data_IF_364427964579
#
_entry.id   IF_364427964579
#
_cell.length_a   1.000
_cell.length_b   1.000
_cell.length_c   1.000
_cell.angle_alpha   90.00
_cell.angle_beta   90.00
_cell.angle_gamma   90.00
#
_symmetry.space_group_name_H-M   'P 1'
#
loop_
_entity.id
_entity.type
_entity.pdbx_description
1 polymer ?
#
# COMPACT_ATOMS: atom_id res chain seq x y z
N UNK A 1 10.52 -20.06 11.31
CA UNK A 1 9.80 -20.56 10.59
C UNK A 1 8.56 -19.33 10.14
N UNK A 2 8.87 -19.20 9.03
CA UNK A 2 7.73 -17.69 8.69
C UNK A 2 6.35 -18.44 8.50
N UNK A 3 5.34 -18.13 9.37
CA UNK A 3 3.78 -18.58 9.15
C UNK A 3 3.59 -19.21 7.80
N UNK A 4 3.69 -18.40 6.50
CA UNK A 4 3.66 -18.73 5.57
C UNK A 4 3.75 -20.04 4.55
N UNK A 5 5.12 -20.72 5.14
CA UNK A 5 6.00 -21.69 5.04
C UNK A 5 5.35 -22.93 5.89
N UNK A 6 4.43 -22.95 6.53
CA UNK A 6 3.85 -23.99 7.65
C UNK A 6 2.46 -24.45 6.28
N UNK A 7 1.79 -22.92 6.04
CA UNK A 7 0.77 -22.89 5.39
C UNK A 7 0.73 -24.00 4.34
N UNK A 8 1.85 -23.58 3.19
CA UNK A 8 2.53 -24.36 1.69
C UNK A 8 2.74 -25.40 2.25
N UNK A 9 3.32 -25.89 3.46
CA UNK A 9 3.18 -27.18 3.52
C UNK A 9 2.28 -28.18 4.02
N UNK A 10 1.41 -27.46 4.74
CA UNK A 10 0.13 -27.92 5.06
C UNK A 10 -0.80 -28.88 4.00
N UNK A 11 -0.76 -27.37 2.90
CA UNK A 11 -1.73 -27.83 1.67
C UNK A 11 -0.95 -28.77 0.65
N UNK A 12 0.54 -29.23 0.98
CA UNK A 12 1.38 -29.99 -0.03
C UNK A 12 1.42 -31.31 0.49
N UNK A 13 0.64 -31.24 2.15
CA UNK A 13 0.68 -32.63 2.75
C UNK A 13 -0.65 -33.38 2.45
N UNK A 14 -1.85 -32.36 2.40
CA UNK A 14 -3.04 -32.63 2.37
C UNK A 14 -3.35 -33.00 0.26
N UNK A 15 -2.31 -32.72 -0.29
CA UNK A 15 -2.40 -33.29 -1.68
C UNK A 15 -1.73 -34.53 -1.72
N UNK A 16 -0.65 -34.41 -1.51
CA UNK A 16 0.76 -36.06 -1.02
C UNK A 16 -0.13 -36.70 -0.53
N UNK A 17 -1.04 -36.78 0.95
CA UNK A 17 -1.75 -37.92 1.70
C UNK A 17 -3.04 -37.97 0.63
N UNK A 18 -3.51 -37.22 -0.15
CA UNK A 18 -4.92 -37.76 -1.38
C UNK A 18 -6.04 -37.23 -0.45
N UNK A 19 -5.97 -36.22 0.54
CA UNK A 19 -7.30 -35.82 1.08
C UNK A 19 -8.05 -34.62 0.49
N UNK A 20 -6.53 -33.99 -0.25
CA UNK A 20 -7.18 -32.87 -1.65
C UNK A 20 -6.87 -33.58 -3.22
N UNK A 21 -7.90 -33.75 -4.04
CA UNK A 21 -7.12 -33.98 -5.04
C UNK A 21 -6.87 -33.08 -5.82
N UNK A 22 -5.25 -33.16 -6.53
CA UNK A 22 -4.89 -32.33 -7.56
C UNK A 22 -6.02 -30.90 -8.26
N UNK A 23 -6.85 -32.08 -8.82
CA UNK A 23 -8.22 -31.43 -9.15
C UNK A 23 -8.98 -30.39 -8.68
N UNK A 24 -9.15 -30.92 -7.41
CA UNK A 24 -9.94 -29.91 -6.82
C UNK A 24 -9.47 -29.15 -5.84
N UNK A 25 -8.30 -29.04 -6.31
CA UNK A 25 -7.22 -27.66 -5.79
C UNK A 25 -7.01 -26.79 -6.74
N UNK A 26 -7.24 -27.36 -8.33
CA UNK A 26 -7.34 -26.88 -9.19
C UNK A 26 -8.36 -25.41 -9.84
N UNK A 27 -9.65 -26.50 -9.41
CA UNK A 27 -10.73 -25.97 -9.17
C UNK A 27 -11.16 -24.77 -7.98
N UNK A 28 -9.98 -24.99 -6.98
CA UNK A 28 -10.30 -24.32 -6.00
C UNK A 28 -9.55 -23.01 -6.19
N UNK A 29 -8.73 -22.68 -7.54
CA UNK A 29 -8.02 -21.58 -8.16
C UNK A 29 -9.02 -20.45 -9.04
N UNK A 30 -9.29 -19.45 -8.49
CA UNK A 30 -9.89 -18.41 -8.81
C UNK A 30 -9.31 -17.59 -9.87
N UNK A 31 -9.76 -17.91 -11.01
CA UNK A 31 -8.85 -17.47 -12.23
C UNK A 31 -8.87 -15.78 -11.91
N UNK A 32 -10.01 -15.22 -12.34
CA UNK A 32 -10.07 -14.23 -11.79
C UNK A 32 -9.17 -13.38 -10.75
N UNK A 33 -8.99 -14.31 -9.64
CA UNK A 33 -8.07 -13.60 -8.67
C UNK A 33 -6.31 -13.51 -9.20
N UNK A 34 -6.40 -14.85 -9.79
CA UNK A 34 -5.32 -14.72 -10.32
C UNK A 34 -4.42 -13.92 -11.19
N UNK A 35 -5.93 -13.33 -12.48
CA UNK A 35 -5.24 -12.47 -13.44
C UNK A 35 -5.34 -11.07 -12.48
N UNK A 36 -6.17 -10.66 -11.27
CA UNK A 36 -5.98 -9.38 -10.87
C UNK A 36 -5.13 -9.58 -10.06
N UNK A 37 -3.99 -10.67 -9.23
CA UNK A 37 -2.82 -10.46 -8.84
C UNK A 37 -1.59 -10.05 -10.00
N UNK A 38 -1.38 -10.81 -10.86
CA UNK A 38 -0.87 -10.72 -11.99
C UNK A 38 -0.33 -8.91 -12.72
N UNK A 39 -1.48 -8.59 -13.35
CA UNK A 39 -1.85 -7.51 -13.24
C UNK A 39 -1.48 -6.24 -12.86
N UNK A 40 -1.86 -6.17 -11.15
CA UNK A 40 -1.57 -5.51 -10.65
C UNK A 40 0.18 -5.83 -10.16
N UNK A 41 0.60 -6.77 -10.44
CA UNK A 41 2.41 -6.88 -9.65
C UNK A 41 3.25 -6.37 -11.72
N UNK A 42 2.05 -6.35 -12.43
CA UNK A 42 2.86 -5.91 -13.75
C UNK A 42 2.59 -4.29 -13.78
N UNK A 43 1.45 -3.64 -13.24
CA UNK A 43 1.35 -2.19 -12.95
C UNK A 43 2.54 -1.60 -11.94
N UNK A 44 2.76 -2.18 -10.57
CA UNK A 44 3.27 -2.11 -9.88
C UNK A 44 4.81 -1.72 -10.25
N UNK A 45 5.08 -3.09 -10.96
CA UNK A 45 6.36 -3.08 -11.51
C UNK A 45 6.88 -1.65 -12.55
N UNK A 46 5.78 -1.85 -13.62
CA UNK A 46 6.04 -0.25 -14.18
C UNK A 46 5.86 0.74 -13.37
N UNK A 47 5.20 1.23 -12.83
CA UNK A 47 5.22 2.49 -11.95
C UNK A 47 6.95 2.12 -10.80
N UNK A 48 7.18 1.42 -10.53
CA UNK A 48 8.66 1.51 -9.92
C UNK A 48 9.96 1.72 -10.95
N UNK A 49 9.55 0.82 -12.00
CA UNK A 49 11.05 1.16 -13.13
C UNK A 49 10.40 2.43 -14.20
N UNK A 50 9.41 3.00 -13.78
CA UNK A 50 9.57 4.20 -14.89
C UNK A 50 9.60 5.44 -14.45
N UNK A 51 10.08 5.32 -12.65
CA UNK A 51 10.13 6.20 -11.94
C UNK A 51 9.12 7.38 -11.97
N UNK A 52 7.39 7.00 -11.71
CA UNK A 52 6.65 7.68 -11.95
C UNK A 52 6.19 7.90 -10.37
N UNK A 53 6.73 6.90 -9.87
CA UNK A 53 6.58 8.00 -8.12
C UNK A 53 7.37 8.66 -7.63
N UNK A 54 8.72 8.38 -8.30
CA UNK A 54 9.53 9.57 -7.64
C UNK A 54 9.62 11.20 -8.86
N UNK A 55 8.68 11.32 -10.08
CA UNK A 55 8.60 11.80 -10.65
C UNK A 55 7.52 12.90 -10.08
N UNK A 56 6.65 12.13 -9.27
CA UNK A 56 5.17 12.57 -8.72
C UNK A 56 5.39 13.27 -7.21
N UNK A 57 6.42 12.53 -6.32
CA UNK A 57 7.02 13.20 -5.66
C UNK A 57 8.23 14.57 -6.04
N UNK A 58 8.76 14.48 -6.98
CA UNK A 58 9.21 15.80 -7.23
C UNK A 58 8.44 17.06 -7.49
N UNK A 59 7.87 16.10 -8.46
CA UNK A 59 6.80 17.88 -8.85
C UNK A 59 5.77 18.43 -7.28
N UNK A 60 5.43 17.42 -6.17
CA UNK A 60 5.09 17.66 -5.94
C UNK A 60 5.47 18.29 -4.17
N UNK A 61 6.72 18.50 -3.94
CA UNK A 61 7.55 18.78 -3.60
C UNK A 61 8.04 20.68 -4.39
N UNK A 62 8.09 20.64 -5.52
CA UNK A 62 8.21 22.05 -6.40
C UNK A 62 7.47 22.82 -6.20
N UNK A 63 6.03 22.48 -5.87
CA UNK A 63 4.54 22.82 -5.89
C UNK A 63 4.51 23.18 -4.21
N UNK A 64 4.83 22.29 -3.52
CA UNK A 64 4.58 22.93 -1.94
C UNK A 64 6.21 23.38 -1.06
N UNK A 65 7.28 23.46 -1.84
CA UNK A 65 8.28 24.39 -1.47
C UNK A 65 7.92 25.28 -0.33
N UNK A 66 7.25 26.66 -0.74
CA UNK A 66 6.48 27.64 -0.18
C UNK A 66 5.35 26.98 0.79
N UNK A 67 5.16 26.21 0.91
CA UNK A 67 3.40 25.76 1.62
C UNK A 67 4.19 25.54 3.02
N UNK A 68 2.98 25.81 4.11
CA UNK A 68 3.06 25.16 5.50
C UNK A 68 3.42 23.76 5.58
N UNK A 69 4.23 23.78 7.31
CA UNK A 69 4.61 22.45 7.28
C UNK A 69 3.81 21.29 7.25
N UNK A 70 2.08 21.83 7.87
CA UNK A 70 1.15 20.51 7.59
C UNK A 70 0.24 20.47 6.80
N UNK A 71 0.72 21.19 5.01
CA UNK A 71 0.00 20.95 4.13
C UNK A 71 0.65 20.38 3.09
N UNK A 72 2.35 20.38 3.54
CA UNK A 72 3.37 19.03 3.05
C UNK A 72 3.38 17.85 3.50
N UNK A 73 3.22 18.05 4.47
CA UNK A 73 3.05 16.33 5.33
C UNK A 73 1.90 15.95 5.34
N UNK A 74 0.70 16.81 5.28
CA UNK A 74 -0.76 16.36 4.67
C UNK A 74 -0.85 15.78 3.09
N UNK A 75 0.06 16.36 1.94
CA UNK A 75 -0.60 15.89 0.51
C UNK A 75 0.52 14.81 0.57
N UNK A 76 2.06 14.90 1.03
CA UNK A 76 2.76 13.89 0.70
C UNK A 76 1.73 12.17 1.50
N UNK A 77 1.69 12.18 2.53
CA UNK A 77 0.52 11.42 3.25
C UNK A 77 -0.44 10.41 1.86
N UNK A 78 -1.04 11.62 1.45
CA UNK A 78 -2.53 11.28 0.31
C UNK A 78 -1.22 10.51 -0.83
N UNK A 79 -0.29 11.17 -1.17
CA UNK A 79 0.60 10.57 -2.31
C UNK A 79 0.92 8.99 -2.50
N UNK A 80 1.54 8.67 -1.28
CA UNK A 80 2.16 7.90 -0.66
C UNK A 80 0.74 6.76 -0.37
N UNK A 81 0.04 7.16 0.45
CA UNK A 81 -1.29 6.68 -0.01
C UNK A 81 -1.73 5.78 -0.68
N UNK A 82 -2.18 6.59 -2.20
CA UNK A 82 -2.50 6.72 -2.95
C UNK A 82 -1.73 5.69 -3.28
N UNK A 83 -0.64 5.51 -4.06
CA UNK A 83 0.42 5.01 -4.61
C UNK A 83 0.61 3.73 -3.91
N UNK A 84 0.70 3.34 -2.50
CA UNK A 84 0.77 2.02 -1.98
C UNK A 84 -0.59 1.25 -2.28
N UNK A 85 -1.88 1.61 -2.75
CA UNK A 85 -3.01 0.91 -3.38
C UNK A 85 -2.45 0.19 -4.81
N UNK A 86 -1.33 0.70 -5.54
CA UNK A 86 -1.41 -0.19 -6.45
C UNK A 86 0.10 -0.83 -6.70
N UNK A 87 1.13 -0.78 -5.59
CA UNK A 87 2.01 -1.61 -5.16
C UNK A 87 2.26 -2.18 -3.83
N UNK A 88 2.35 -2.86 -3.27
CA UNK A 88 3.18 -3.70 -1.94
C UNK A 88 3.45 -2.60 -1.41
N UNK A 89 2.89 -3.07 -0.13
CA UNK A 89 3.34 -1.80 1.19
C UNK A 89 4.91 -1.78 0.82
N UNK A 90 5.33 -3.31 1.16
CA UNK A 90 7.03 -2.87 1.33
C UNK A 90 7.57 -2.41 0.14
N UNK A 91 7.45 -2.59 -1.05
CA UNK A 91 7.91 -1.87 -2.12
C UNK A 91 7.77 -0.22 -2.24
N UNK A 92 6.49 0.49 -1.76
CA UNK A 92 6.23 1.59 -1.57
C UNK A 92 7.22 2.15 -0.12
N UNK A 93 6.95 1.18 0.73
CA UNK A 93 7.93 1.64 1.93
C UNK A 93 9.34 1.70 2.05
N UNK A 94 10.47 0.78 1.40
CA UNK A 94 11.27 0.51 -0.06
C UNK A 94 11.48 2.07 -0.37
N UNK A 95 10.89 1.93 -1.95
CA UNK A 95 10.57 3.45 -2.72
C UNK A 95 10.52 4.71 -1.74
N UNK A 96 9.55 5.13 -1.14
CA UNK A 96 9.33 5.96 -0.71
C UNK A 96 10.31 6.42 0.84
N UNK A 97 11.20 5.76 1.19
CA UNK A 97 11.60 5.85 2.61
C UNK A 97 12.82 7.10 1.81
N UNK A 98 13.73 6.59 0.57
CA UNK A 98 14.75 7.68 0.19
C UNK A 98 14.19 8.93 -0.29
N UNK A 99 13.03 8.88 -1.03
CA UNK A 99 12.19 9.94 -1.31
C UNK A 99 11.48 10.55 -0.33
N UNK A 100 11.57 10.43 0.90
CA UNK A 100 11.30 11.17 1.76
C UNK A 100 11.81 12.16 3.18
N UNK A 101 13.67 11.95 2.55
CA UNK A 101 14.34 12.05 3.21
C UNK A 101 14.98 13.46 2.03
N UNK A 102 14.84 12.77 0.79
CA UNK A 102 15.16 13.72 -0.34
C UNK A 102 14.01 14.98 -0.50
N UNK A 103 12.80 14.37 -0.24
CA UNK A 103 11.52 15.19 -0.44
C UNK A 103 11.84 16.63 0.91
N UNK A 104 12.11 15.88 2.38
CA UNK A 104 12.56 16.31 3.38
C UNK A 104 13.32 18.13 3.02
N UNK A 105 14.58 17.60 2.75
CA UNK A 105 15.44 18.58 2.09
C UNK A 105 14.74 19.73 1.23
N UNK A 106 14.32 19.41 0.55
CA UNK A 106 13.44 20.60 -0.60
C UNK A 106 12.48 21.13 0.05
N UNK A 107 11.80 20.58 1.36
CA UNK A 107 11.42 21.60 1.58
C UNK A 107 11.35 22.02 2.95
N UNK A 108 12.74 21.87 3.48
CA UNK A 108 13.60 21.95 4.61
C UNK A 108 12.29 21.71 6.26
N UNK A 109 12.30 20.43 5.98
CA UNK A 109 11.56 19.77 7.19
C UNK A 109 12.26 18.87 7.40
N UNK A 110 12.19 18.33 8.99
CA UNK A 110 12.63 16.87 9.29
C UNK A 110 12.99 15.89 9.03
N UNK A 111 13.88 15.26 8.07
CA UNK A 111 13.32 14.01 7.36
C UNK A 111 12.68 12.97 8.11
N UNK A 112 13.42 12.90 9.45
CA UNK A 112 12.42 12.09 10.15
C UNK A 112 10.86 11.92 10.10
N UNK A 113 10.35 13.46 10.26
CA UNK A 113 8.85 13.43 10.33
C UNK A 113 8.35 12.95 8.66
N UNK A 114 8.91 12.96 7.63
CA UNK A 114 8.35 12.54 6.59
C UNK A 114 8.49 10.58 6.31
N UNK A 115 9.77 10.52 7.06
CA UNK A 115 9.99 8.88 6.87
C UNK A 115 8.75 8.39 8.01
N UNK A 116 8.74 8.87 8.76
CA UNK A 116 7.56 8.25 9.74
C UNK A 116 6.55 8.25 9.19
N UNK A 117 5.95 9.55 8.19
CA UNK A 117 4.64 9.64 7.40
C UNK A 117 4.58 8.52 6.34
N UNK A 118 5.61 7.64 5.87
CA UNK A 118 5.63 6.46 4.91
C UNK A 118 5.43 5.82 5.49
N UNK A 119 5.74 5.46 6.97
CA UNK A 119 5.58 4.15 7.17
C UNK A 119 3.99 4.25 7.91
N UNK A 120 3.68 5.32 7.93
CA UNK A 120 1.59 4.98 8.14
C UNK A 120 0.83 5.44 7.01
N UNK A 121 1.34 6.34 6.12
CA UNK A 121 0.65 6.07 4.62
C UNK A 121 1.02 5.03 4.08
N UNK A 122 1.79 3.74 3.99
CA UNK A 122 1.89 3.01 3.26
C UNK A 122 1.18 1.69 3.74
N UNK A 123 0.67 1.90 5.38
CA UNK A 123 -0.34 0.97 5.64
C UNK A 123 -2.07 1.28 5.50
N UNK A 124 -1.93 2.66 4.84
CA UNK A 124 -3.42 2.87 4.07
C UNK A 124 -3.51 2.34 3.18
N UNK A 125 -3.62 0.58 2.72
CA UNK A 125 -3.77 -0.01 1.40
C UNK A 125 -5.33 -1.08 1.73
N UNK A 126 -6.25 -0.05 1.57
CA UNK A 126 -7.68 -0.28 2.21
C UNK A 126 -8.79 0.04 1.23
N UNK A 127 -8.05 0.89 -0.47
CA UNK A 127 -8.98 1.31 -1.26
C UNK A 127 -9.23 -0.05 -2.52
N UNK A 128 -7.82 -0.75 -2.69
CA UNK A 128 -8.30 -1.77 -3.11
C UNK A 128 -7.85 -3.14 -2.73
N UNK A 129 -7.97 -4.09 -3.64
CA UNK A 129 -7.83 -5.90 -2.70
C UNK A 129 -6.68 -6.34 -2.96
N UNK A 130 -5.81 -5.62 -4.06
CA UNK A 130 -4.23 -5.90 -4.34
C UNK A 130 -3.76 -4.96 -3.69
N UNK A 131 -3.56 -3.84 -3.20
CA UNK A 131 -2.73 -3.04 -2.08
C UNK A 131 -2.17 -4.19 -0.80
N UNK A 132 -3.23 -5.15 -0.45
CA UNK A 132 -2.67 -6.28 0.55
C UNK A 132 -3.37 -7.08 0.65
N UNK A 133 -2.44 -8.41 0.57
CA UNK A 133 -2.30 -10.12 0.53
C UNK A 133 -3.58 -10.54 0.88
N UNK A 134 -3.70 -10.03 2.17
CA UNK A 134 -5.32 -10.22 3.10
C UNK A 134 -6.59 -10.00 2.25
N UNK A 135 -6.28 -8.34 1.82
CA UNK A 135 -7.71 -8.34 1.04
C UNK A 135 -7.89 -9.40 -0.29
N UNK A 136 -6.76 -9.75 -0.91
CA UNK A 136 -7.11 -10.18 -1.75
C UNK A 136 -7.71 -11.83 -1.58
N UNK A 137 -7.04 -12.41 -0.28
CA UNK A 137 -6.85 -13.77 0.25
C UNK A 137 -8.82 -13.52 1.08
N UNK A 138 -9.41 -12.74 1.24
CA UNK A 138 -10.86 -12.63 1.72
C UNK A 138 -11.48 -12.39 0.60
N UNK A 139 -11.40 -11.56 -0.20
CA UNK A 139 -12.27 -11.45 -1.52
C UNK A 139 -13.03 -12.31 -1.83
N UNK A 140 -12.35 -13.64 -2.24
CA UNK A 140 -13.41 -14.36 -2.57
C UNK A 140 -13.91 -15.62 -2.18
N UNK A 141 -14.23 -15.75 -0.74
CA UNK A 141 -14.43 -16.69 0.09
C UNK A 141 -15.53 -15.31 0.89
N UNK A 142 -15.36 -14.12 0.71
CA UNK A 142 -15.85 -13.47 1.31
C UNK A 142 -17.10 -12.85 0.34
N UNK A 143 -17.44 -13.14 -0.94
CA UNK A 143 -17.74 -12.32 -2.22
C UNK A 143 -17.90 -11.47 -2.95
N UNK A 144 -16.69 -10.62 -1.91
CA UNK A 144 -16.63 -9.13 -1.62
C UNK A 144 -15.97 -8.77 -3.67
N UNK A 145 -16.54 -7.49 -3.88
CA UNK A 145 -16.20 -7.25 -5.05
C UNK A 145 -15.35 -6.02 -5.46
N UNK A 146 -14.73 -5.51 -6.15
CA UNK A 146 -13.62 -4.77 -6.43
C UNK A 146 -14.06 -3.38 -5.87
N UNK A 147 -15.53 -3.12 -5.35
CA UNK A 147 -16.26 -1.66 -5.07
C UNK A 147 -16.51 -1.35 -4.38
N UNK A 148 -16.50 -2.93 -3.60
CA UNK A 148 -16.63 -2.89 -1.56
C UNK A 148 -15.26 -2.21 -1.40
N UNK A 149 -14.40 -2.65 -1.53
CA UNK A 149 -13.13 -2.27 -0.99
C UNK A 149 -13.06 -0.63 -1.22
N UNK A 150 -13.43 -0.20 -2.96
CA UNK A 150 -13.56 1.61 -2.59
C UNK A 150 -14.61 1.61 -1.49
N UNK A 151 -16.23 1.42 -1.50
CA UNK A 151 -16.94 1.77 -0.66
C UNK A 151 -16.39 2.04 1.01
N UNK A 152 -15.67 0.97 1.29
CA UNK A 152 -15.27 1.22 2.64
C UNK A 152 -14.05 1.62 3.04
N UNK A 153 -12.64 1.67 2.08
CA UNK A 153 -11.47 2.03 2.22
C UNK A 153 -11.82 3.34 2.18
N UNK A 154 -11.92 3.88 0.75
CA UNK A 154 -12.19 5.58 1.00
C UNK A 154 -12.61 6.30 2.46
N UNK A 155 -13.29 6.22 2.92
CA UNK A 155 -13.87 6.73 4.53
C UNK A 155 -12.79 6.50 5.47
N UNK A 156 -12.50 5.15 5.33
CA UNK A 156 -11.51 4.51 6.57
C UNK A 156 -9.61 5.47 5.61
N UNK A 157 -9.65 5.34 4.76
CA UNK A 157 -7.80 6.19 4.42
C UNK A 157 -8.33 7.36 4.84
N UNK A 158 -9.67 8.03 4.73
CA UNK A 158 -9.87 9.37 4.86
C UNK A 158 -9.17 9.87 6.27
N UNK A 159 -10.56 9.05 7.21
CA UNK A 159 -10.17 9.11 8.81
C UNK A 159 -8.77 8.63 9.05
N UNK A 160 -8.35 7.75 8.72
CA UNK A 160 -6.75 7.58 8.83
C UNK A 160 -5.49 8.90 8.66
N UNK A 161 -5.79 9.50 7.40
CA UNK A 161 -5.43 10.72 6.61
C UNK A 161 -5.73 11.99 7.78
N UNK A 162 -7.07 11.70 8.30
CA UNK A 162 -7.49 13.45 8.96
C UNK A 162 -6.18 13.44 10.30
N UNK A 163 -6.61 12.23 10.97
CA UNK A 163 -6.09 11.35 12.13
C UNK A 163 -4.76 12.07 12.42
N UNK A 164 -3.80 11.25 11.50
CA UNK A 164 -2.44 11.39 10.70
C UNK A 164 -2.32 12.62 11.13
N UNK A 165 -2.81 13.57 10.36
CA UNK A 165 -2.41 14.95 10.10
C UNK A 165 -2.66 16.10 10.83
N UNK A 166 -3.60 15.29 12.03
CA UNK A 166 -4.35 16.71 13.07
C UNK A 166 -3.09 16.21 14.23
N UNK A 167 -3.12 14.92 14.28
CA UNK A 167 -2.04 14.49 15.40
C UNK A 167 -0.80 14.78 15.07
N UNK A 168 0.04 14.66 13.81
CA UNK A 168 1.31 15.06 13.86
C UNK A 168 1.46 16.40 14.38
N UNK A 169 0.88 17.30 13.29
CA UNK A 169 0.71 18.54 13.50
C UNK A 169 0.89 18.78 14.89
N UNK A 170 -0.25 18.46 15.92
CA UNK A 170 -0.13 18.87 17.15
C UNK A 170 0.98 18.30 17.75
N UNK A 171 1.57 17.26 17.78
CA UNK A 171 2.77 16.35 18.49
C UNK A 171 4.42 17.11 18.01
N UNK A 172 4.27 17.51 16.45
CA UNK A 172 5.44 18.41 15.97
C UNK A 172 5.45 20.16 15.91
N UNK A 173 4.45 20.64 16.49
CA UNK A 173 4.12 21.68 16.27
C UNK A 173 4.33 22.14 14.97
N UNK A 174 3.77 21.77 14.16
CA UNK A 174 3.55 22.36 12.60
C UNK A 174 2.36 23.26 12.72
N UNK A 175 1.66 23.61 13.26
CA UNK A 175 0.78 24.77 13.22
C UNK A 175 1.05 25.66 13.29
#
# INVERSE_FOLDING_TARGET
SSPSRGLGDVYKRQIATNVLSTRQAMRAIDSNLLLLIATSLALGKVILETGTASYLAINLATILQNSQPIIILSSFFILVSIITNFISNNACAVLFTPIAIDFAEKVNMDPKILSICVIFAVNTSFLTPMAYQTNLLVMSPGHYKFIDYLKFGIPLTFVCWLTFTIFFSWYYNLL
#
